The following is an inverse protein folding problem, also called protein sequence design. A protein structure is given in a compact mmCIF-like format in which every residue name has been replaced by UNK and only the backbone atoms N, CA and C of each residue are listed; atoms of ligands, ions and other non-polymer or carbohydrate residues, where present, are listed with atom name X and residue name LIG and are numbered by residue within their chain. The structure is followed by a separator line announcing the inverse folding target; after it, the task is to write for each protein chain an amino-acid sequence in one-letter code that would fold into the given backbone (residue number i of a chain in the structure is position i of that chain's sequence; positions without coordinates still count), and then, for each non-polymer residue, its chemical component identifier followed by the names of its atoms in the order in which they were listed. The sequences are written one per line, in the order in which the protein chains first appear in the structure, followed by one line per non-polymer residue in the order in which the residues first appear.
data_IF_768561172232
#
_entry.id   IF_768561172232
#
_cell.length_a   1.000
_cell.length_b   1.000
_cell.length_c   1.000
_cell.angle_alpha   90.00
_cell.angle_beta   90.00
_cell.angle_gamma   90.00
#
_symmetry.space_group_name_H-M   'P 1'
#
loop_
_entity.id
_entity.type
_entity.pdbx_description
1 polymer ?
#
# COMPACT_ATOMS: atom_id res chain seq x y z
N UNK A 1 5.93 -5.48 6.49
CA UNK A 1 5.82 -3.85 6.37
C UNK A 1 5.32 -3.37 8.17
N UNK A 2 5.73 -2.88 8.95
CA UNK A 2 5.19 -2.08 9.89
C UNK A 2 3.95 -1.21 9.53
N UNK A 3 3.15 -1.07 10.47
CA UNK A 3 1.94 0.18 10.56
C UNK A 3 2.25 1.13 9.41
N UNK A 4 1.95 1.66 8.68
CA UNK A 4 2.03 3.10 7.67
C UNK A 4 2.33 3.97 8.43
N UNK A 5 2.93 5.18 8.56
CA UNK A 5 3.11 6.30 8.92
C UNK A 5 1.18 7.20 8.75
N UNK A 6 1.46 8.02 9.22
CA UNK A 6 0.21 9.08 8.75
C UNK A 6 -0.04 9.11 7.68
N UNK A 7 1.39 9.38 6.94
CA UNK A 7 1.45 10.17 5.76
C UNK A 7 1.66 9.55 4.49
N UNK A 8 1.91 8.25 5.00
CA UNK A 8 1.81 7.00 4.44
C UNK A 8 0.38 6.29 4.12
N UNK A 9 -0.23 6.97 5.05
CA UNK A 9 -1.56 6.17 5.15
C UNK A 9 -2.51 7.06 3.96
N UNK A 10 -2.13 8.65 4.43
CA UNK A 10 -2.73 9.08 3.94
C UNK A 10 -2.11 9.30 2.20
N UNK A 11 -1.16 9.19 1.71
CA UNK A 11 -1.01 8.93 0.63
C UNK A 11 -1.65 7.39 -0.17
N UNK A 12 -1.48 6.28 0.62
CA UNK A 12 -1.86 5.34 0.30
C UNK A 12 -3.19 5.76 -0.32
N UNK A 13 -4.31 6.56 0.77
CA UNK A 13 -5.68 6.31 0.50
C UNK A 13 -5.85 7.28 -0.97
N UNK A 14 -5.24 8.20 -1.25
CA UNK A 14 -5.35 9.28 -2.29
C UNK A 14 -5.13 8.27 -3.68
N UNK A 15 -3.91 7.53 -3.21
CA UNK A 15 -3.53 6.56 -4.44
C UNK A 15 -4.54 5.54 -4.99
N UNK A 16 -5.27 5.01 -3.57
CA UNK A 16 -6.78 3.98 -3.62
C UNK A 16 -8.10 5.26 -4.63
N UNK A 17 -8.00 6.53 -4.41
CA UNK A 17 -9.00 6.85 -4.95
C UNK A 17 -8.58 7.57 -6.38
N UNK A 18 -6.95 6.89 -6.87
CA UNK A 18 -7.07 7.12 -8.25
C UNK A 18 -6.25 8.01 -8.44
N UNK A 19 -5.86 8.93 -7.72
CA UNK A 19 -5.02 10.37 -7.79
C UNK A 19 -3.34 10.20 -7.76
N UNK A 20 -2.80 10.38 -8.94
CA UNK A 20 -1.77 10.13 -9.46
C UNK A 20 -0.45 11.54 -8.75
N UNK A 21 0.33 11.36 -8.14
CA UNK A 21 1.42 12.45 -8.10
C UNK A 21 1.88 12.72 -9.44
N UNK A 22 2.78 13.67 -9.34
CA UNK A 22 3.42 14.03 -11.37
C UNK A 22 4.91 13.17 -10.43
N UNK A 23 5.75 13.25 -12.07
CA UNK A 23 7.27 12.60 -11.87
C UNK A 23 7.65 13.62 -11.01
N UNK A 24 8.89 13.29 -10.38
CA UNK A 24 9.29 11.94 -10.02
C UNK A 24 8.88 11.12 -8.82
N UNK A 25 7.47 12.14 -8.13
CA UNK A 25 7.01 11.46 -6.84
C UNK A 25 6.13 10.91 -7.15
N UNK A 26 5.51 10.71 -8.16
CA UNK A 26 4.56 9.20 -8.74
C UNK A 26 5.35 7.92 -8.62
N UNK A 27 6.75 7.76 -8.68
CA UNK A 27 7.52 6.09 -8.76
C UNK A 27 7.69 6.03 -6.94
N UNK A 28 8.14 6.95 -6.00
CA UNK A 28 7.76 6.81 -5.02
C UNK A 28 6.06 6.15 -4.00
N UNK A 29 5.07 7.00 -4.69
CA UNK A 29 3.85 6.79 -4.56
C UNK A 29 3.46 5.25 -4.88
N UNK A 30 3.87 5.10 -6.26
CA UNK A 30 3.40 3.64 -6.92
C UNK A 30 4.00 2.37 -5.53
N UNK A 31 5.39 2.74 -5.71
CA UNK A 31 6.36 1.92 -4.78
C UNK A 31 5.80 1.26 -3.47
N UNK A 32 5.38 2.82 -2.80
CA UNK A 32 4.24 2.39 -1.24
C UNK A 32 3.28 1.46 -1.59
N UNK A 33 2.43 1.70 -2.55
CA UNK A 33 1.46 1.30 -2.92
C UNK A 33 1.65 -0.15 -3.38
N UNK A 34 2.47 -0.43 -4.29
CA UNK A 34 2.68 -1.77 -4.30
C UNK A 34 3.47 -2.51 -3.61
N UNK A 35 3.76 -1.98 -2.25
CA UNK A 35 4.56 -2.43 -1.06
C UNK A 35 3.35 -3.08 -0.41
N UNK A 36 2.11 -1.68 0.17
CA UNK A 36 0.94 -2.23 0.74
C UNK A 36 0.08 -3.00 -0.02
N UNK A 37 -0.22 -3.70 -1.02
CA UNK A 37 -1.17 -4.75 -1.61
C UNK A 37 -0.29 -5.66 -1.75
N UNK A 38 1.10 -5.89 -1.64
CA UNK A 38 1.91 -7.25 -1.34
C UNK A 38 1.37 -7.64 -0.14
N UNK A 39 1.44 -6.93 0.95
CA UNK A 39 1.42 -6.84 2.45
C UNK A 39 -0.39 -7.93 1.90
N UNK A 40 -1.29 -6.78 1.72
CA UNK A 40 -2.60 -6.87 2.25
C UNK A 40 -2.69 -8.52 1.36
N UNK A 41 -1.90 -8.62 0.08
CA UNK A 41 -2.79 -9.88 -0.41
C UNK A 41 -2.13 -11.30 0.37
N UNK A 42 -0.67 -11.11 1.47
CA UNK A 42 -0.02 -12.58 2.15
C UNK A 42 -0.82 -11.93 3.37
N UNK A 43 -1.52 -10.92 3.69
CA UNK A 43 -1.94 -11.16 5.40
C UNK A 43 -3.44 -12.02 4.96
N UNK A 44 -4.23 -11.69 3.55
CA UNK A 44 -5.27 -12.32 3.24
C UNK A 44 -5.05 -13.99 3.21
N UNK A 45 -3.72 -14.48 1.87
CA UNK A 45 -3.46 -15.66 1.85
C UNK A 45 -3.32 -16.28 3.17
N UNK A 46 -2.75 -15.53 4.38
CA UNK A 46 -2.30 -16.32 5.45
C UNK A 46 -3.68 -16.78 6.19
N UNK A 47 -4.25 -15.70 6.12
CA UNK A 47 -6.34 -15.85 6.48
C UNK A 47 -6.56 -17.14 5.90
N UNK A 48 -6.79 -16.76 4.79
CA UNK A 48 -7.33 -17.89 4.12
C UNK A 48 -6.86 -19.40 4.18
N UNK A 49 -5.44 -19.67 4.84
CA UNK A 49 -4.39 -20.77 4.86
C UNK A 49 -4.96 -21.32 6.23
N UNK A 50 -5.37 -20.00 7.16
CA UNK A 50 -5.63 -20.60 8.56
C UNK A 50 -4.68 -20.87 9.24
N UNK A 51 -3.61 -19.64 8.64
CA UNK A 51 -1.72 -19.17 9.48
C UNK A 51 -2.36 -17.73 9.91
N UNK A 52 -2.71 -17.19 10.17
CA UNK A 52 -3.54 -15.72 11.02
C UNK A 52 -4.70 -16.09 11.52
#
# INVERSE_FOLDING_TARGET
MGTPTPEQSALLKVTMEGRKLEYPARYSQEKLFGLYRVKWHLDTALEILGML
#
